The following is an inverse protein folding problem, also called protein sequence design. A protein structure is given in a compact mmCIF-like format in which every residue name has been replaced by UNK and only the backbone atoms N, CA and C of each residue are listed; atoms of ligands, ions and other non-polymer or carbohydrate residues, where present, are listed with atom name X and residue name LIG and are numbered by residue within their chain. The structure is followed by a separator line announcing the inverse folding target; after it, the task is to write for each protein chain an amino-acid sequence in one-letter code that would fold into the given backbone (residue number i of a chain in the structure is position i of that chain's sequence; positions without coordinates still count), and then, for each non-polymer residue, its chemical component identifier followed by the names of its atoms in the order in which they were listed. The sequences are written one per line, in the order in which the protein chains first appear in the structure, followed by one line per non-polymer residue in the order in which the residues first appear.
data_IF_090694666345
#
_entry.id   IF_090694666345
#
_cell.length_a   1.000
_cell.length_b   1.000
_cell.length_c   1.000
_cell.angle_alpha   90.00
_cell.angle_beta   90.00
_cell.angle_gamma   90.00
#
_symmetry.space_group_name_H-M   'P 1'
#
loop_
_entity.id
_entity.type
_entity.pdbx_description
1 polymer ?
#
# COMPACT_ATOMS: atom_id res chain seq x y z
N UNK A 1 -95.44 -49.37 -25.50
CA UNK A 1 -96.33 -47.92 -24.80
C UNK A 1 -95.26 -46.91 -25.48
N UNK A 2 -96.06 -45.91 -26.30
CA UNK A 2 -95.17 -44.67 -26.24
C UNK A 2 -95.60 -43.69 -25.70
N UNK A 3 -94.33 -43.20 -25.28
CA UNK A 3 -94.43 -41.71 -24.74
C UNK A 3 -93.36 -40.50 -25.19
N UNK A 4 -93.95 -39.71 -25.91
CA UNK A 4 -92.71 -38.81 -26.93
C UNK A 4 -93.11 -37.83 -25.90
N UNK A 5 -91.66 -36.55 -26.64
CA UNK A 5 -91.47 -35.11 -26.47
C UNK A 5 -91.30 -34.43 -25.14
N UNK A 6 -89.74 -34.11 -25.42
CA UNK A 6 -89.86 -32.60 -25.53
C UNK A 6 -89.68 -31.42 -24.81
N UNK A 7 -88.83 -30.39 -24.75
CA UNK A 7 -88.29 -29.37 -24.77
C UNK A 7 -87.29 -29.14 -23.50
N UNK A 8 -85.73 -28.32 -24.23
CA UNK A 8 -85.53 -27.63 -24.80
C UNK A 8 -84.83 -26.06 -23.90
N UNK A 9 -83.64 -26.53 -24.57
CA UNK A 9 -82.74 -24.89 -23.34
C UNK A 9 -81.34 -25.07 -23.98
N UNK A 10 -81.00 -24.42 -24.43
CA UNK A 10 -80.08 -22.79 -24.80
C UNK A 10 -78.25 -23.52 -24.36
N UNK A 11 -77.94 -23.66 -25.93
CA UNK A 11 -76.19 -23.17 -25.94
C UNK A 11 -76.01 -22.55 -24.95
N UNK A 12 -74.44 -22.40 -24.80
CA UNK A 12 -73.26 -21.90 -24.65
C UNK A 12 -72.32 -22.37 -25.53
N UNK A 13 -71.76 -21.94 -26.41
CA UNK A 13 -70.55 -22.01 -27.08
C UNK A 13 -69.32 -21.07 -25.82
N UNK A 14 -68.43 -21.62 -25.51
CA UNK A 14 -67.28 -21.00 -25.34
C UNK A 14 -66.21 -22.23 -25.11
N UNK A 15 -65.34 -21.77 -26.22
CA UNK A 15 -63.88 -21.89 -26.22
C UNK A 15 -62.95 -22.55 -25.50
N UNK A 16 -62.75 -23.79 -26.16
CA UNK A 16 -61.11 -24.28 -25.94
C UNK A 16 -60.42 -22.92 -26.29
N UNK A 17 -59.39 -23.06 -24.71
CA UNK A 17 -58.21 -22.13 -24.12
C UNK A 17 -57.14 -23.08 -23.95
N UNK A 18 -55.95 -22.94 -25.08
CA UNK A 18 -54.91 -23.59 -24.77
C UNK A 18 -54.03 -23.60 -23.55
N UNK A 19 -53.71 -24.91 -22.74
CA UNK A 19 -53.01 -25.14 -21.68
C UNK A 19 -51.47 -24.23 -21.90
N UNK A 20 -51.80 -23.07 -21.14
CA UNK A 20 -50.66 -22.59 -21.32
C UNK A 20 -49.28 -22.88 -19.87
N UNK A 21 -48.38 -23.56 -20.94
CA UNK A 21 -47.68 -23.93 -19.57
C UNK A 21 -46.80 -23.10 -19.07
N UNK A 22 -47.21 -23.02 -17.54
CA UNK A 22 -47.04 -22.38 -16.56
C UNK A 22 -45.80 -22.06 -16.35
N UNK A 23 -45.31 -20.67 -16.69
CA UNK A 23 -43.85 -20.00 -16.43
C UNK A 23 -43.71 -20.86 -14.42
N UNK A 24 -42.66 -21.18 -14.47
CA UNK A 24 -42.57 -21.52 -13.38
C UNK A 24 -41.54 -20.28 -12.69
N UNK A 25 -42.06 -19.81 -12.01
CA UNK A 25 -41.65 -18.61 -11.34
C UNK A 25 -41.03 -19.11 -10.63
N UNK A 26 -39.57 -18.75 -10.62
CA UNK A 26 -38.90 -18.72 -9.58
C UNK A 26 -38.98 -18.23 -8.70
N UNK A 27 -39.53 -19.01 -7.48
CA UNK A 27 -39.52 -17.88 -6.24
C UNK A 27 -37.58 -17.40 -6.12
N UNK A 28 -37.73 -16.03 -5.77
CA UNK A 28 -36.74 -15.90 -5.61
C UNK A 28 -36.31 -16.45 -4.12
N UNK A 29 -35.25 -17.38 -3.97
CA UNK A 29 -35.04 -17.87 -3.00
C UNK A 29 -34.90 -16.86 -1.57
N UNK A 30 -35.56 -16.92 -0.89
CA UNK A 30 -35.78 -15.79 0.61
C UNK A 30 -34.69 -16.35 1.57
N UNK A 31 -33.54 -16.27 1.36
CA UNK A 31 -31.98 -16.31 1.85
C UNK A 31 -32.59 -15.27 3.18
N UNK A 32 -32.37 -14.33 2.88
CA UNK A 32 -33.15 -13.65 3.90
C UNK A 32 -34.03 -14.08 5.45
N UNK A 33 -35.31 -14.98 4.38
CA UNK A 33 -36.13 -14.96 5.95
C UNK A 33 -35.57 -16.77 6.12
N UNK A 34 -34.43 -17.60 5.66
CA UNK A 34 -33.53 -18.63 6.31
C UNK A 34 -32.92 -18.04 7.18
N UNK A 35 -32.04 -17.17 7.26
CA UNK A 35 -30.82 -16.30 8.24
C UNK A 35 -31.71 -15.85 9.15
N UNK A 36 -33.47 -15.39 9.06
CA UNK A 36 -33.84 -14.82 10.21
C UNK A 36 -34.18 -15.93 11.28
N UNK A 37 -34.26 -17.13 11.17
CA UNK A 37 -35.06 -18.41 11.22
C UNK A 37 -34.39 -18.60 12.65
N UNK A 38 -32.51 -18.96 12.40
CA UNK A 38 -31.87 -19.46 13.21
C UNK A 38 -31.25 -18.79 14.40
N UNK A 39 -31.81 -17.80 14.89
CA UNK A 39 -30.61 -16.78 15.54
C UNK A 39 -29.29 -16.41 14.75
N UNK A 40 -28.88 -16.81 14.04
CA UNK A 40 -27.33 -16.89 13.29
C UNK A 40 -27.55 -15.04 13.09
N UNK A 41 -28.38 -14.57 12.77
CA UNK A 41 -27.99 -12.60 12.72
C UNK A 41 -27.33 -12.13 13.86
N UNK A 42 -28.06 -12.89 15.22
CA UNK A 42 -27.13 -12.38 16.67
C UNK A 42 -25.76 -12.23 16.34
N UNK A 43 -25.31 -13.31 16.21
CA UNK A 43 -23.85 -13.60 16.22
C UNK A 43 -23.26 -12.89 15.28
N UNK A 44 -23.94 -12.71 14.00
CA UNK A 44 -23.10 -11.61 12.46
C UNK A 44 -23.52 -10.30 13.56
N UNK A 45 -24.33 -10.08 14.27
CA UNK A 45 -24.04 -8.31 14.77
C UNK A 45 -23.57 -8.17 15.16
N UNK A 46 -23.43 -9.57 16.98
CA UNK A 46 -22.17 -9.04 17.91
C UNK A 46 -21.05 -9.23 17.07
N UNK A 47 -20.64 -10.04 15.80
CA UNK A 47 -18.89 -10.06 15.53
C UNK A 47 -19.00 -8.55 14.74
N UNK A 48 -19.83 -7.98 14.01
CA UNK A 48 -20.13 -6.98 13.42
C UNK A 48 -19.78 -5.48 14.55
N UNK A 49 -20.55 -5.60 16.12
CA UNK A 49 -20.19 -5.03 16.88
C UNK A 49 -18.96 -4.80 17.09
N UNK A 50 -18.11 -6.31 17.87
CA UNK A 50 -16.83 -6.24 18.05
C UNK A 50 -15.89 -5.75 17.37
N UNK A 51 -15.94 -6.31 15.96
CA UNK A 51 -15.14 -6.02 14.77
C UNK A 51 -14.85 -4.52 14.37
N UNK A 52 -16.04 -3.74 14.23
CA UNK A 52 -16.17 -2.15 14.35
C UNK A 52 -15.77 -1.44 15.78
N UNK A 53 -15.88 -2.28 16.95
CA UNK A 53 -15.16 -1.85 18.35
C UNK A 53 -13.65 -1.73 18.62
N UNK A 54 -13.31 -2.86 18.03
CA UNK A 54 -11.64 -3.13 17.65
C UNK A 54 -11.11 -2.66 16.81
N UNK A 55 -11.67 -1.92 15.49
CA UNK A 55 -11.15 -0.82 14.59
C UNK A 55 -11.13 0.02 14.66
N UNK A 56 -11.47 0.96 16.04
CA UNK A 56 -12.21 1.98 16.47
C UNK A 56 -11.28 2.25 17.33
N UNK A 57 -10.88 1.37 18.51
CA UNK A 57 -9.89 0.91 19.38
C UNK A 57 -8.18 1.34 18.31
N UNK A 58 -8.24 0.31 18.09
CA UNK A 58 -6.81 0.52 16.85
C UNK A 58 -6.85 1.50 16.34
N UNK A 59 -7.64 2.37 15.89
CA UNK A 59 -7.25 3.47 15.01
C UNK A 59 -7.40 4.87 16.40
N UNK A 60 -7.68 4.79 17.60
CA UNK A 60 -7.55 5.87 18.13
C UNK A 60 -6.50 5.65 18.92
N UNK A 61 -5.86 4.20 19.17
CA UNK A 61 -4.52 3.87 20.05
C UNK A 61 -3.38 3.98 18.76
N UNK A 62 -3.54 3.27 17.80
CA UNK A 62 -2.73 3.21 17.06
C UNK A 62 -1.64 4.28 16.44
N UNK A 63 -2.00 5.64 16.12
CA UNK A 63 -1.35 6.83 15.94
C UNK A 63 -0.38 7.16 16.87
N UNK A 64 -0.71 7.24 18.51
CA UNK A 64 -0.67 7.19 19.31
C UNK A 64 0.70 6.43 19.51
N UNK A 65 0.68 5.42 18.98
CA UNK A 65 2.40 4.44 18.87
C UNK A 65 3.05 4.68 18.00
N UNK A 66 2.44 5.17 17.05
CA UNK A 66 3.49 5.40 15.78
C UNK A 66 3.68 4.41 15.20
N UNK A 67 2.78 3.42 15.00
CA UNK A 67 2.39 2.16 14.09
C UNK A 67 1.88 2.61 12.73
N UNK A 68 2.64 2.17 12.03
CA UNK A 68 2.12 2.39 10.33
C UNK A 68 0.97 1.60 10.06
N UNK A 69 0.33 2.73 9.02
CA UNK A 69 -1.68 2.31 8.42
C UNK A 69 -1.32 0.58 8.24
N UNK A 70 -0.17 0.02 7.64
CA UNK A 70 -0.52 -1.22 7.43
C UNK A 70 -1.29 -1.78 8.06
N UNK A 71 -0.82 -1.65 9.65
CA UNK A 71 -1.20 -2.59 10.85
C UNK A 71 -2.37 -2.82 10.97
N UNK A 72 -3.28 -1.12 11.09
CA UNK A 72 -4.86 -1.45 10.66
C UNK A 72 -5.62 -1.67 9.70
N UNK A 73 -4.69 -1.95 8.47
CA UNK A 73 -5.02 -2.36 7.26
C UNK A 73 -5.15 -4.37 7.54
N UNK A 74 -4.28 -4.70 8.05
CA UNK A 74 -4.43 -6.05 8.58
C UNK A 74 -5.69 -6.78 9.14
N UNK A 75 -5.53 -5.56 10.57
CA UNK A 75 -6.56 -5.72 11.27
C UNK A 75 -8.00 -6.36 10.86
N UNK A 76 -8.19 -5.00 9.96
CA UNK A 76 -9.68 -4.94 9.44
C UNK A 76 -9.84 -6.01 8.57
N UNK A 77 -8.39 -6.36 7.77
CA UNK A 77 -8.54 -7.70 6.92
C UNK A 77 -9.05 -9.07 7.28
N UNK A 78 -8.18 -9.31 8.99
CA UNK A 78 -8.19 -10.18 9.84
C UNK A 78 -10.05 -10.62 10.03
N UNK A 79 -10.36 -9.55 10.31
CA UNK A 79 -11.79 -9.36 10.54
C UNK A 79 -12.96 -9.39 9.86
N UNK A 80 -12.77 -9.19 8.24
CA UNK A 80 -12.77 -9.11 7.15
C UNK A 80 -13.20 -10.80 6.81
N UNK A 81 -12.13 -11.69 6.89
CA UNK A 81 -11.66 -12.93 6.76
C UNK A 81 -12.16 -13.58 7.21
N UNK A 82 -12.31 -13.30 9.12
CA UNK A 82 -12.97 -13.90 10.32
C UNK A 82 -14.17 -14.26 10.06
N UNK A 83 -15.25 -13.04 9.60
CA UNK A 83 -16.36 -12.76 9.26
C UNK A 83 -17.33 -14.31 8.93
N UNK A 84 -17.12 -14.83 7.28
CA UNK A 84 -17.41 -15.91 6.94
C UNK A 84 -16.90 -17.19 7.74
N UNK A 85 -15.73 -17.13 8.66
CA UNK A 85 -15.28 -18.56 9.12
C UNK A 85 -16.17 -18.20 10.64
N UNK A 86 -16.31 -17.69 11.24
CA UNK A 86 -17.65 -17.23 12.57
C UNK A 86 -18.88 -17.65 11.61
N UNK A 87 -19.63 -17.46 11.08
CA UNK A 87 -21.00 -17.50 10.11
C UNK A 87 -20.96 -18.93 10.04
N UNK A 88 -19.96 -19.57 9.51
CA UNK A 88 -19.62 -21.37 8.70
C UNK A 88 -19.64 -21.87 10.35
N UNK A 89 -18.84 -21.39 11.43
CA UNK A 89 -18.72 -22.01 13.18
C UNK A 89 -20.15 -22.11 13.79
N UNK A 90 -20.93 -20.92 13.26
CA UNK A 90 -21.94 -20.68 14.26
C UNK A 90 -23.19 -21.49 13.05
N UNK A 91 -22.97 -22.25 12.10
CA UNK A 91 -23.76 -22.75 11.18
C UNK A 91 -23.41 -24.36 11.57
N UNK A 92 -22.30 -24.56 11.82
CA UNK A 92 -21.61 -26.10 11.75
C UNK A 92 -22.56 -26.17 13.63
N UNK A 93 -22.05 -25.64 14.54
CA UNK A 93 -22.13 -26.01 15.80
C UNK A 93 -23.49 -25.80 16.33
N UNK A 94 -24.50 -26.06 15.42
CA UNK A 94 -26.25 -26.03 15.87
C UNK A 94 -26.28 -26.80 17.52
N UNK A 95 -26.56 -25.48 17.75
CA UNK A 95 -26.97 -26.12 19.85
C UNK A 95 -27.56 -27.63 19.40
N UNK A 96 -26.95 -28.74 20.09
CA UNK A 96 -27.62 -29.88 20.31
C UNK A 96 -28.72 -30.21 20.75
N UNK A 97 -29.51 -30.21 20.25
CA UNK A 97 -31.10 -30.52 20.60
C UNK A 97 -31.52 -32.01 20.91
N UNK A 98 -31.12 -32.29 22.01
CA UNK A 98 -31.95 -33.81 22.64
C UNK A 98 -31.33 -35.26 22.10
N UNK A 99 -30.33 -35.75 22.93
CA UNK A 99 -30.06 -37.32 22.74
C UNK A 99 -30.87 -38.00 23.16
N UNK A 100 -31.91 -38.85 22.45
CA UNK A 100 -32.97 -39.35 23.29
C UNK A 100 -32.69 -40.19 24.59
N UNK A 101 -33.57 -39.87 25.69
CA UNK A 101 -34.31 -41.16 26.78
C UNK A 101 -35.92 -40.79 26.52
N UNK A 102 -36.65 -41.49 26.35
CA UNK A 102 -38.08 -41.86 26.36
C UNK A 102 -37.81 -42.56 27.47
N UNK A 103 -38.94 -42.32 28.90
CA UNK A 103 -39.26 -43.06 30.00
C UNK A 103 -38.74 -42.53 31.13
N UNK A 104 -39.75 -41.92 32.28
CA UNK A 104 -39.37 -41.46 33.46
C UNK A 104 -38.88 -40.82 34.00
N UNK A 105 -39.20 -39.72 35.36
CA UNK A 105 -39.99 -39.42 35.54
C UNK A 105 -40.22 -38.36 36.77
N UNK A 106 -41.02 -37.97 37.20
CA UNK A 106 -41.02 -36.63 38.40
C UNK A 106 -39.20 -36.59 39.49
N UNK A 107 -38.91 -36.03 38.80
CA UNK A 107 -38.42 -34.85 40.32
C UNK A 107 -37.51 -33.72 40.08
N UNK A 108 -38.07 -32.72 40.59
CA UNK A 108 -37.50 -31.30 40.87
C UNK A 108 -36.90 -31.48 42.01
N UNK A 109 -35.39 -31.21 41.91
CA UNK A 109 -34.86 -30.76 42.89
C UNK A 109 -33.13 -30.98 42.18
N UNK A 110 -32.35 -29.74 41.76
CA UNK A 110 -30.59 -29.75 41.96
C UNK A 110 -30.05 -30.56 40.82
N UNK A 111 -29.53 -29.96 40.01
CA UNK A 111 -27.91 -29.69 39.18
C UNK A 111 -27.84 -28.74 38.74
N UNK A 112 -26.80 -28.43 38.68
CA UNK A 112 -25.78 -26.73 39.02
C UNK A 112 -25.61 -26.42 37.63
N UNK A 113 -25.56 -25.05 37.39
CA UNK A 113 -25.36 -24.44 36.58
C UNK A 113 -23.93 -24.37 36.38
N UNK A 114 -23.28 -25.61 35.13
CA UNK A 114 -22.27 -25.36 34.39
C UNK A 114 -21.97 -24.89 33.72
N UNK A 115 -21.18 -23.84 33.71
CA UNK A 115 -20.37 -22.26 32.79
C UNK A 115 -19.54 -23.24 32.14
N UNK A 116 -20.04 -23.79 30.62
CA UNK A 116 -19.23 -24.07 29.63
C UNK A 116 -18.17 -23.32 29.53
N UNK A 117 -16.67 -23.24 30.00
CA UNK A 117 -15.30 -22.74 29.71
C UNK A 117 -15.22 -22.64 28.31
N UNK A 118 -15.95 -22.79 27.18
CA UNK A 118 -15.91 -23.16 25.77
C UNK A 118 -15.28 -22.04 25.63
N UNK A 119 -15.91 -20.68 25.85
CA UNK A 119 -15.03 -19.26 25.66
C UNK A 119 -13.34 -19.56 25.86
N UNK A 120 -12.77 -19.71 26.60
CA UNK A 120 -11.22 -20.25 27.06
C UNK A 120 -10.54 -20.86 25.83
N UNK A 121 -11.16 -21.85 25.40
CA UNK A 121 -10.93 -22.62 24.40
C UNK A 121 -10.94 -21.90 23.22
N UNK A 122 -11.76 -20.77 22.62
CA UNK A 122 -11.49 -20.05 21.39
C UNK A 122 -10.51 -18.66 22.13
N UNK A 123 -10.27 -18.47 23.07
CA UNK A 123 -9.52 -17.46 23.22
C UNK A 123 -8.10 -18.27 22.65
N UNK A 124 -7.96 -19.40 23.45
CA UNK A 124 -6.58 -19.59 23.75
C UNK A 124 -5.94 -20.47 21.53
N UNK A 125 -7.21 -20.59 21.18
CA UNK A 125 -7.12 -21.08 19.60
C UNK A 125 -6.32 -19.87 19.18
N UNK A 126 -6.96 -18.94 19.63
CA UNK A 126 -6.97 -17.59 19.20
C UNK A 126 -5.60 -16.72 19.07
N UNK A 127 -4.88 -17.52 20.62
CA UNK A 127 -3.95 -16.88 20.90
C UNK A 127 -2.91 -17.33 20.50
N UNK A 128 -2.60 -18.71 20.32
CA UNK A 128 -1.76 -19.53 19.14
C UNK A 128 -2.21 -19.32 18.07
N UNK A 129 -3.08 -18.77 17.39
CA UNK A 129 -3.11 -18.19 16.06
C UNK A 129 -2.38 -17.54 15.59
N UNK A 130 -2.49 -16.24 16.99
CA UNK A 130 -2.12 -14.53 16.88
C UNK A 130 -0.66 -15.04 16.84
N UNK A 131 -0.78 -16.17 17.71
CA UNK A 131 0.98 -16.18 18.15
C UNK A 131 1.68 -16.55 17.17
N UNK A 132 1.13 -17.57 16.45
CA UNK A 132 1.72 -18.07 15.21
C UNK A 132 1.97 -17.28 14.05
N UNK A 133 0.81 -16.46 13.45
CA UNK A 133 1.19 -15.26 12.45
C UNK A 133 1.90 -14.31 12.63
N UNK A 134 3.02 -13.98 14.43
CA UNK A 134 3.69 -12.97 14.64
C UNK A 134 5.02 -13.62 14.66
N UNK A 135 4.92 -15.11 14.64
CA UNK A 135 6.06 -15.29 14.15
C UNK A 135 5.99 -15.66 13.09
N UNK A 136 5.12 -16.08 12.17
CA UNK A 136 5.33 -16.46 10.60
C UNK A 136 5.36 -15.31 9.69
N UNK A 137 5.05 -13.82 10.43
CA UNK A 137 5.35 -12.49 9.76
C UNK A 137 6.90 -11.94 10.17
N UNK A 138 6.85 -12.07 11.25
CA UNK A 138 8.88 -12.43 11.06
C UNK A 138 9.45 -13.40 10.55
N UNK A 139 9.00 -14.48 10.14
CA UNK A 139 10.02 -15.12 8.97
C UNK A 139 9.76 -14.99 7.86
N UNK A 140 8.58 -14.54 7.78
CA UNK A 140 8.05 -14.05 6.09
C UNK A 140 8.20 -13.38 5.76
N UNK A 141 8.69 -12.37 6.51
CA UNK A 141 8.90 -10.70 6.17
C UNK A 141 10.19 -10.27 5.24
N UNK A 142 10.95 -11.76 5.30
CA UNK A 142 12.43 -12.02 4.16
C UNK A 142 12.12 -11.95 2.75
N UNK A 143 10.85 -13.22 2.06
CA UNK A 143 10.92 -13.89 0.94
C UNK A 143 9.66 -14.12 -0.07
N UNK A 144 9.40 -12.65 -0.17
CA UNK A 144 7.97 -13.38 -1.22
C UNK A 144 7.88 -12.03 -2.00
N UNK A 145 9.28 -12.19 -3.06
CA UNK A 145 9.37 -11.34 -4.35
C UNK A 145 10.77 -11.39 -5.57
N UNK A 146 11.38 -13.02 -5.84
CA UNK A 146 11.88 -12.91 -6.44
C UNK A 146 11.41 -13.72 -7.71
N UNK A 147 11.10 -13.54 -8.93
CA UNK A 147 11.54 -14.02 -9.87
C UNK A 147 12.82 -13.62 -10.55
N UNK A 148 13.07 -14.97 -11.02
CA UNK A 148 14.83 -14.78 -11.48
C UNK A 148 14.82 -14.23 -13.02
N UNK A 149 15.34 -13.00 -12.36
CA UNK A 149 16.28 -12.44 -13.57
C UNK A 149 17.44 -11.87 -12.99
N UNK A 150 18.39 -12.56 -13.55
CA UNK A 150 19.91 -12.34 -13.20
C UNK A 150 20.62 -11.19 -12.62
N UNK A 151 20.92 -11.26 -11.55
CA UNK A 151 22.17 -10.00 -10.92
C UNK A 151 21.49 -9.09 -10.85
N UNK A 152 20.95 -8.55 -9.54
CA UNK A 152 21.66 -6.78 -8.73
C UNK A 152 21.01 -7.93 -7.61
N UNK A 153 21.94 -7.84 -6.51
CA UNK A 153 21.44 -7.65 -5.00
C UNK A 153 20.98 -6.61 -4.33
N UNK A 154 19.94 -6.77 -3.90
CA UNK A 154 19.23 -5.61 -3.58
C UNK A 154 19.56 -5.99 -1.78
N UNK A 155 20.44 -5.25 -1.62
CA UNK A 155 20.83 -4.58 -0.72
C UNK A 155 19.66 -3.15 -0.98
N UNK A 156 18.96 -2.52 0.39
CA UNK A 156 19.00 -1.09 -0.16
C UNK A 156 19.97 -0.23 0.30
N UNK A 157 21.43 -0.60 -0.66
CA UNK A 157 21.99 -0.20 -0.53
C UNK A 157 21.83 0.95 -1.82
N UNK A 158 21.97 2.53 -1.05
CA UNK A 158 21.87 3.28 -1.86
C UNK A 158 23.17 3.42 -3.34
N UNK A 159 22.98 3.66 -4.75
CA UNK A 159 23.60 2.85 -5.87
C UNK A 159 24.69 4.06 -5.39
N UNK A 160 26.05 3.08 -5.43
CA UNK A 160 27.24 4.80 -4.86
C UNK A 160 27.52 5.43 -6.06
N UNK A 161 26.95 5.16 -7.82
CA UNK A 161 26.96 5.68 -8.45
C UNK A 161 25.53 6.27 -8.79
N UNK A 162 25.17 7.22 -7.89
CA UNK A 162 23.93 8.34 -7.49
C UNK A 162 24.58 9.68 -7.17
N UNK A 163 23.48 10.31 -8.14
CA UNK A 163 23.66 12.13 -8.26
C UNK A 163 22.33 12.15 -7.65
N UNK A 164 21.90 13.31 -7.13
CA UNK A 164 20.95 14.14 -7.30
C UNK A 164 21.79 15.74 -7.39
N UNK A 165 21.35 16.48 -8.58
CA UNK A 165 21.32 18.19 -8.48
C UNK A 165 20.37 19.14 -7.63
N UNK A 166 20.49 19.59 -6.86
CA UNK A 166 19.99 20.83 -6.16
C UNK A 166 19.86 21.70 -6.54
N UNK A 167 18.67 22.55 -6.62
CA UNK A 167 18.66 23.82 -7.63
C UNK A 167 19.67 25.03 -7.18
N UNK A 168 20.62 25.51 -8.15
CA UNK A 168 21.67 25.95 -7.75
C UNK A 168 21.20 27.50 -7.05
N UNK A 169 22.30 27.97 -6.07
CA UNK A 169 21.56 29.36 -5.68
C UNK A 169 22.61 30.48 -6.70
N UNK A 170 21.10 31.45 -6.91
CA UNK A 170 21.64 32.70 -7.62
C UNK A 170 22.25 33.21 -6.50
N UNK A 171 23.76 33.99 -6.94
CA UNK A 171 24.01 35.36 -5.89
C UNK A 171 24.17 36.35 -6.47
N UNK A 172 22.96 36.79 -7.48
CA UNK A 172 22.97 38.53 -8.16
C UNK A 172 21.11 38.25 -7.37
N UNK A 173 21.03 39.58 -6.69
CA UNK A 173 19.87 40.36 -6.44
C UNK A 173 18.61 40.53 -7.53
N UNK A 174 19.14 40.14 -8.79
CA UNK A 174 18.08 40.41 -9.68
C UNK A 174 17.44 38.35 -9.63
N UNK A 175 15.98 38.98 -9.91
CA UNK A 175 15.13 38.15 -9.73
C UNK A 175 15.28 37.15 -11.58
N UNK A 176 15.05 38.38 -12.31
CA UNK A 176 15.72 38.06 -13.91
C UNK A 176 16.83 36.55 -13.76
N UNK A 177 17.73 37.60 -13.31
CA UNK A 177 19.27 36.27 -13.28
C UNK A 177 18.87 34.69 -12.59
N UNK A 178 17.60 34.23 -11.88
CA UNK A 178 17.40 33.18 -11.39
C UNK A 178 17.11 32.14 -12.05
N UNK A 179 16.59 32.47 -13.62
CA UNK A 179 16.13 31.92 -15.05
C UNK A 179 17.15 31.13 -15.67
N UNK A 180 18.50 31.95 -15.12
CA UNK A 180 20.13 31.78 -16.06
C UNK A 180 20.29 30.46 -14.95
N UNK A 181 20.42 30.44 -13.37
CA UNK A 181 20.85 29.34 -12.58
C UNK A 181 20.40 27.96 -13.17
N UNK A 182 18.79 28.01 -12.77
CA UNK A 182 18.21 27.18 -13.62
C UNK A 182 18.13 26.58 -14.74
N UNK A 183 18.24 27.59 -16.05
CA UNK A 183 19.10 26.69 -16.95
C UNK A 183 20.24 26.16 -16.47
N UNK A 184 21.02 26.68 -16.08
CA UNK A 184 22.91 26.03 -15.77
C UNK A 184 22.72 24.58 -15.38
N UNK A 185 21.71 24.94 -14.48
CA UNK A 185 21.14 23.58 -13.51
C UNK A 185 20.39 22.17 -14.35
N UNK A 186 19.57 22.90 -15.60
CA UNK A 186 19.20 21.65 -16.11
C UNK A 186 20.24 21.20 -17.17
N UNK A 187 20.92 21.93 -17.72
CA UNK A 187 22.18 21.63 -19.02
C UNK A 187 22.61 20.36 -17.97
N UNK A 188 23.54 20.93 -16.92
CA UNK A 188 24.38 19.96 -16.06
C UNK A 188 23.45 19.00 -15.65
N UNK A 189 22.40 18.85 -15.29
CA UNK A 189 21.46 17.60 -15.29
C UNK A 189 21.08 16.45 -16.46
N UNK A 190 20.96 17.26 -17.25
CA UNK A 190 20.69 16.42 -18.85
C UNK A 190 22.07 15.72 -18.95
N UNK A 191 23.28 16.83 -18.97
CA UNK A 191 24.34 16.19 -19.68
C UNK A 191 24.99 14.58 -18.33
N UNK A 192 24.75 15.00 -17.16
CA UNK A 192 25.05 13.89 -16.17
C UNK A 192 23.97 12.66 -16.56
N UNK A 193 22.37 12.91 -16.88
CA UNK A 193 21.36 11.55 -17.20
C UNK A 193 22.03 11.24 -18.44
N UNK A 194 23.07 11.58 -19.43
CA UNK A 194 23.25 11.33 -20.16
C UNK A 194 24.58 9.53 -20.37
N UNK A 195 25.00 10.19 -19.16
CA UNK A 195 26.17 8.98 -18.60
C UNK A 195 25.14 7.35 -17.88
N UNK A 196 25.51 5.90 -19.23
CA UNK A 196 24.69 4.95 -18.90
C UNK A 196 24.47 4.41 -17.62
N UNK A 197 26.34 4.72 -16.55
CA UNK A 197 26.05 3.91 -15.42
C UNK A 197 25.73 5.24 -14.18
N UNK A 198 25.18 6.35 -14.24
CA UNK A 198 25.02 7.09 -13.21
C UNK A 198 23.32 7.00 -13.24
N UNK A 199 23.00 7.26 -12.18
CA UNK A 199 21.89 7.16 -11.40
C UNK A 199 21.57 8.71 -11.31
N UNK A 200 20.68 9.68 -12.56
CA UNK A 200 20.33 11.02 -11.83
C UNK A 200 19.28 11.29 -11.44
N UNK A 201 19.34 11.91 -10.72
CA UNK A 201 16.97 12.18 -10.13
C UNK A 201 17.08 13.33 -10.66
N UNK A 202 15.24 13.03 -11.27
CA UNK A 202 15.01 14.14 -11.91
C UNK A 202 14.75 15.90 -10.96
N UNK A 203 14.92 16.59 -11.69
CA UNK A 203 14.80 18.60 -11.26
C UNK A 203 13.41 18.32 -10.35
N UNK A 204 12.04 17.64 -10.68
CA UNK A 204 10.87 17.70 -10.09
C UNK A 204 11.22 17.39 -9.06
N UNK A 205 11.65 16.31 -8.35
CA UNK A 205 12.31 15.43 -7.27
C UNK A 205 13.70 16.51 -6.04
N UNK A 206 13.98 17.20 -6.90
CA UNK A 206 15.04 18.12 -6.01
C UNK A 206 14.50 19.48 -6.24
N UNK A 207 13.50 19.78 -6.58
CA UNK A 207 12.99 21.23 -6.88
C UNK A 207 12.28 21.48 -5.30
N UNK A 208 11.99 20.13 -4.18
CA UNK A 208 11.54 20.79 -3.05
C UNK A 208 12.25 21.26 -2.00
N UNK A 209 13.58 20.88 -2.54
CA UNK A 209 15.27 21.28 -1.54
C UNK A 209 15.43 22.41 -1.95
N UNK A 210 15.95 22.71 -1.12
CA UNK A 210 16.85 24.71 -0.81
C UNK A 210 18.36 23.95 -1.52
N UNK A 211 18.45 25.09 -1.98
CA UNK A 211 20.34 25.12 -2.62
C UNK A 211 20.86 24.73 -1.85
N UNK A 212 21.29 24.89 -0.96
CA UNK A 212 22.26 24.46 0.35
C UNK A 212 21.39 23.63 1.45
N UNK A 213 20.99 22.68 1.84
CA UNK A 213 20.44 21.88 2.88
C UNK A 213 21.10 22.25 4.20
N UNK A 214 20.53 22.51 5.12
CA UNK A 214 21.09 21.92 6.56
C UNK A 214 21.63 20.65 6.84
N UNK A 215 21.06 19.49 6.31
CA UNK A 215 20.90 18.39 6.42
C UNK A 215 21.01 17.04 4.97
N UNK A 216 22.10 17.28 4.17
CA UNK A 216 22.47 16.55 3.29
C UNK A 216 21.83 15.23 3.56
N UNK A 217 22.05 14.58 4.78
CA UNK A 217 22.04 13.04 4.83
C UNK A 217 20.65 12.72 4.76
N UNK A 218 19.82 13.47 5.87
CA UNK A 218 18.52 12.87 5.18
C UNK A 218 17.79 13.37 3.66
N UNK A 219 18.27 14.81 3.13
CA UNK A 219 18.30 14.69 1.38
C UNK A 219 18.56 13.86 0.65
N UNK A 220 19.76 12.95 0.93
CA UNK A 220 20.18 12.04 -0.05
C UNK A 220 19.50 10.31 0.41
N UNK A 221 19.01 10.44 1.62
CA UNK A 221 18.23 9.47 1.92
C UNK A 221 16.90 9.43 1.08
N UNK A 222 16.23 10.49 1.69
CA UNK A 222 14.64 10.89 0.66
C UNK A 222 14.78 10.79 -0.72
N UNK A 223 16.06 10.74 -1.74
CA UNK A 223 16.12 10.85 -3.07
C UNK A 223 16.47 9.73 -3.37
N UNK A 224 17.44 8.59 -2.28
CA UNK A 224 18.06 7.44 -2.42
C UNK A 224 19.14 7.71 -2.93
N UNK A 225 20.26 8.41 -3.19
CA UNK A 225 21.54 8.71 -3.62
C UNK A 225 22.75 9.10 -2.69
N UNK A 226 23.76 8.50 -3.60
CA UNK A 226 24.99 8.97 -2.12
C UNK A 226 25.65 9.75 -2.81
N UNK A 227 25.81 10.48 -3.95
CA UNK A 227 26.44 12.16 -3.82
C UNK A 227 24.95 13.13 -4.09
N UNK A 228 25.47 14.16 -3.73
CA UNK A 228 24.83 15.52 -4.13
C UNK A 228 25.62 16.71 -4.85
N UNK A 229 25.19 17.35 -6.09
CA UNK A 229 25.65 18.61 -6.46
C UNK A 229 25.16 19.39 -6.10
N UNK A 230 25.39 20.62 -5.59
CA UNK A 230 25.69 21.79 -5.14
C UNK A 230 26.16 22.62 -6.10
N UNK A 231 25.38 23.83 -6.31
CA UNK A 231 25.89 25.02 -7.13
C UNK A 231 25.57 25.98 -6.77
N UNK A 232 26.33 27.05 -7.52
CA UNK A 232 25.72 28.45 -7.17
C UNK A 232 26.08 29.03 -8.44
N UNK A 233 25.37 30.23 -8.83
CA UNK A 233 25.77 30.93 -10.04
C UNK A 233 25.74 32.50 -9.93
N UNK A 234 26.73 33.39 -10.42
CA UNK A 234 26.62 34.73 -10.32
C UNK A 234 27.04 35.22 -11.61
N UNK A 235 26.24 36.29 -12.16
CA UNK A 235 26.27 36.84 -13.44
C UNK A 235 26.55 38.50 -13.21
N UNK A 236 27.69 38.93 -13.65
CA UNK A 236 28.26 40.24 -13.49
C UNK A 236 28.36 40.93 -15.11
N UNK A 237 27.18 41.72 -15.93
CA UNK A 237 27.30 42.19 -17.35
C UNK A 237 27.08 40.28 -17.95
N UNK A 238 28.14 40.32 -18.36
CA UNK A 238 28.95 39.28 -19.93
C UNK A 238 29.70 38.25 -18.78
N UNK A 239 29.49 38.19 -17.72
CA UNK A 239 30.48 37.45 -17.49
C UNK A 239 29.77 36.58 -16.03
N UNK A 240 30.08 35.31 -16.17
CA UNK A 240 29.32 34.44 -15.66
C UNK A 240 30.41 33.43 -14.62
N UNK A 241 29.95 33.56 -13.17
CA UNK A 241 30.70 32.73 -12.45
C UNK A 241 29.75 31.91 -11.56
N UNK A 242 30.32 30.20 -11.82
CA UNK A 242 29.54 28.77 -11.35
C UNK A 242 30.53 28.32 -10.65
N UNK A 243 30.29 28.39 -9.42
CA UNK A 243 30.92 26.90 -8.42
C UNK A 243 29.90 25.86 -8.82
N UNK A 244 30.34 25.15 -8.19
CA UNK A 244 29.55 23.47 -8.48
C UNK A 244 30.69 22.73 -7.48
N UNK A 245 29.76 21.88 -6.58
CA UNK A 245 30.72 21.37 -5.36
C UNK A 245 29.71 19.90 -5.53
N UNK A 246 30.70 18.90 -5.39
CA UNK A 246 29.95 17.14 -5.74
C UNK A 246 30.76 17.06 -4.14
N UNK A 247 29.55 16.30 -3.29
CA UNK A 247 29.33 15.86 -2.07
C UNK A 247 29.23 14.71 -1.86
N UNK A 248 29.86 14.00 -0.96
CA UNK A 248 29.03 12.50 -0.56
C UNK A 248 28.09 12.81 0.50
N UNK A 249 27.12 12.33 0.37
CA UNK A 249 25.64 13.38 1.29
C UNK A 249 25.80 12.09 2.60
N UNK A 250 26.31 11.13 2.71
CA UNK A 250 26.47 10.81 3.91
C UNK A 250 27.43 10.76 5.02
N UNK A 251 28.71 11.04 4.19
CA UNK A 251 29.71 11.33 5.10
C UNK A 251 29.88 12.65 5.38
N UNK A 252 29.10 13.89 4.74
CA UNK A 252 28.72 15.35 4.48
C UNK A 252 30.31 15.78 4.09
N UNK A 253 31.00 14.92 2.92
CA UNK A 253 32.64 15.28 2.70
C UNK A 253 32.36 15.70 1.31
N UNK A 254 33.59 16.81 1.31
CA UNK A 254 33.54 17.02 -0.51
C UNK A 254 34.63 16.07 -1.41
N UNK A 255 33.70 15.82 -2.35
CA UNK A 255 34.70 14.49 -3.15
C UNK A 255 35.22 15.84 -4.40
N UNK A 256 34.86 16.63 -4.85
CA UNK A 256 35.06 17.61 -5.77
C UNK A 256 34.38 19.27 -5.64
N UNK A 257 35.30 20.38 -5.91
CA UNK A 257 34.35 21.26 -6.11
C UNK A 257 35.58 22.41 -7.29
N UNK A 258 34.66 23.08 -7.82
CA UNK A 258 35.50 23.94 -9.22
C UNK A 258 34.92 24.99 -8.94
N UNK A 259 35.54 25.93 -9.87
CA UNK A 259 34.80 27.42 -9.92
C UNK A 259 35.34 27.78 -11.28
N UNK A 260 34.04 28.18 -12.38
CA UNK A 260 34.31 28.92 -13.37
C UNK A 260 34.10 29.91 -13.94
N UNK A 261 34.82 30.91 -14.31
CA UNK A 261 34.54 32.01 -15.04
C UNK A 261 34.58 32.06 -16.30
N UNK A 262 33.59 32.42 -17.03
CA UNK A 262 33.49 32.68 -18.29
C UNK A 262 32.44 33.59 -18.62
N UNK A 263 32.41 34.36 -20.39
CA UNK A 263 31.38 34.76 -20.78
C UNK A 263 30.13 34.02 -20.85
N UNK A 264 29.50 34.83 -21.11
CA UNK A 264 27.85 34.37 -20.94
C UNK A 264 27.58 33.40 -22.39
N UNK A 265 28.46 33.75 -23.43
CA UNK A 265 28.42 33.42 -25.19
C UNK A 265 29.23 31.76 -24.40
N UNK A 266 29.39 31.66 -23.63
CA UNK A 266 30.66 30.29 -23.27
C UNK A 266 30.36 29.52 -22.46
N UNK A 267 28.93 30.10 -21.44
CA UNK A 267 28.76 29.37 -20.33
C UNK A 267 28.83 27.91 -20.81
N UNK A 268 28.03 27.41 -21.55
CA UNK A 268 27.36 26.08 -21.58
C UNK A 268 28.92 25.24 -22.27
N UNK A 269 30.01 26.15 -22.68
CA UNK A 269 31.21 24.83 -22.59
C UNK A 269 31.58 24.40 -20.98
N UNK A 270 31.16 25.33 -19.92
CA UNK A 270 31.04 25.30 -18.74
C UNK A 270 30.23 23.52 -18.51
N UNK A 271 29.42 23.31 -19.26
CA UNK A 271 28.04 22.10 -18.72
C UNK A 271 28.80 20.76 -19.02
N UNK A 272 29.68 20.70 -20.45
CA UNK A 272 30.35 19.61 -20.67
C UNK A 272 31.17 19.50 -20.17
N UNK A 273 32.27 20.42 -19.43
CA UNK A 273 33.62 20.24 -18.12
C UNK A 273 32.80 19.70 -17.23
N UNK A 274 31.94 20.43 -16.82
CA UNK A 274 31.46 19.75 -15.34
C UNK A 274 30.92 18.09 -15.13
N UNK A 275 29.86 17.83 -16.21
CA UNK A 275 29.69 16.75 -16.43
C UNK A 275 30.81 15.85 -16.43
N UNK A 276 31.76 16.22 -17.41
CA UNK A 276 32.81 14.84 -17.46
C UNK A 276 33.75 14.92 -16.21
N UNK A 277 33.77 15.87 -15.69
CA UNK A 277 34.91 16.17 -14.05
C UNK A 277 34.00 15.52 -13.29
N UNK A 278 32.88 15.67 -13.10
CA UNK A 278 32.19 14.39 -11.97
C UNK A 278 32.29 13.15 -12.70
N UNK A 279 31.69 12.62 -13.75
CA UNK A 279 31.87 11.56 -13.82
C UNK A 279 33.26 10.71 -13.98
N UNK A 280 34.00 11.62 -13.99
CA UNK A 280 35.91 11.18 -13.94
C UNK A 280 35.68 11.27 -12.47
N UNK A 281 35.13 12.17 -11.34
CA UNK A 281 35.39 12.20 -10.18
C UNK A 281 34.76 11.19 -9.33
N UNK A 282 33.56 10.36 -9.60
CA UNK A 282 32.94 9.52 -9.81
C UNK A 282 33.36 8.40 -9.96
N UNK A 283 33.85 7.95 -10.96
CA UNK A 283 34.85 6.65 -11.62
C UNK A 283 36.00 6.68 -10.59
N UNK A 284 36.59 7.52 -10.60
CA UNK A 284 37.81 7.73 -9.68
C UNK A 284 37.95 6.93 -8.27
N UNK A 285 36.75 7.18 -7.74
CA UNK A 285 36.76 7.09 -6.40
C UNK A 285 35.85 5.74 -6.17
N UNK A 286 35.34 5.09 -7.42
CA UNK A 286 34.32 3.68 -7.68
C UNK A 286 35.12 3.23 -8.54
N UNK A 287 36.25 2.81 -8.92
CA UNK A 287 37.07 1.95 -9.45
C UNK A 287 37.39 1.08 -8.21
N UNK A 288 37.20 0.19 -7.79
CA UNK A 288 38.24 -0.90 -6.86
C UNK A 288 39.68 0.16 -7.18
N UNK A 289 40.40 0.56 -6.40
CA UNK A 289 41.91 0.33 -7.05
C UNK A 289 42.12 -1.35 -6.19
N UNK A 290 42.31 -1.97 -7.58
CA UNK A 290 43.44 -3.22 -6.26
C UNK A 290 44.21 -3.27 -5.56
N UNK A 291 43.69 -3.34 -4.43
CA UNK A 291 44.45 -4.18 -3.58
C UNK A 291 44.31 -5.76 -3.37
#
# INVERSE_FOLDING_TARGET
MKIDNGTGGNRETSTGKPERVGERGREPINFFAELKRRNVYKVAVAYAIVGWLLVQVATQVFPFFEIPNWAVRLIVLMIVIGFPIALVIAWAFELTPEGLKRTEDVDRATERRGKSHAWIYVVAVGAILSIGLFLLGRYTGRNFGSAPRTEAATDSSISQKSIAVLPFENLNDDKNAAYFADGIQDEILTKLASIADLKVISRTSTAKYKSKPEDLKTVSQQLGVATVLEGSVQKAGEKVRVNVQLIDARADSHLWAKSYDREIKDVFTVESEVAQEIADSLQAKLSPAEA
#
